data_IF_016816998652
#
_entry.id   IF_016816998652
#
_cell.length_a   1.000
_cell.length_b   1.000
_cell.length_c   1.000
_cell.angle_alpha   90.00
_cell.angle_beta   90.00
_cell.angle_gamma   90.00
#
_symmetry.space_group_name_H-M   'P 1'
#
loop_
_entity.id
_entity.type
_entity.pdbx_description
1 polymer ?
#
# COMPACT_ATOMS: atom_id res chain seq x y z
N UNK A 1 -20.22 -11.71 -8.50
CA UNK A 1 -18.94 -11.95 -7.23
C UNK A 1 -17.76 -12.37 -8.09
N UNK A 2 -17.19 -11.40 -8.26
CA UNK A 2 -16.51 -12.30 -9.04
C UNK A 2 -15.24 -12.86 -8.50
N UNK A 3 -14.80 -14.60 -8.13
CA UNK A 3 -13.95 -15.40 -7.45
C UNK A 3 -12.79 -14.41 -7.29
N UNK A 4 -11.62 -14.43 -6.19
CA UNK A 4 -11.00 -13.87 -6.24
C UNK A 4 -9.75 -15.66 -6.54
N UNK A 5 -9.31 -15.61 -7.60
CA UNK A 5 -8.41 -17.08 -8.22
C UNK A 5 -7.07 -15.93 -7.07
N UNK A 6 -6.25 -17.22 -6.77
CA UNK A 6 -5.61 -16.94 -5.86
C UNK A 6 -4.00 -17.32 -6.97
N UNK A 7 -3.10 -16.31 -7.43
CA UNK A 7 -2.19 -15.97 -8.06
C UNK A 7 -1.21 -17.02 -7.36
N UNK A 8 -0.53 -18.13 -8.55
CA UNK A 8 0.53 -19.42 -8.41
C UNK A 8 1.67 -18.53 -7.71
N UNK A 9 2.39 -18.82 -6.49
CA UNK A 9 3.31 -17.98 -6.38
C UNK A 9 4.50 -18.42 -6.81
N UNK A 10 4.81 -17.89 -7.97
CA UNK A 10 5.90 -17.97 -8.84
C UNK A 10 7.45 -17.09 -8.20
N UNK A 11 9.14 -17.29 -8.71
CA UNK A 11 9.94 -16.46 -8.28
C UNK A 11 9.59 -14.78 -8.78
N UNK A 12 9.41 -14.12 -9.72
CA UNK A 12 8.75 -13.65 -10.48
C UNK A 12 7.51 -12.48 -9.57
N UNK A 13 6.43 -13.12 -9.13
CA UNK A 13 6.06 -12.59 -8.02
C UNK A 13 6.43 -12.41 -6.64
N UNK A 14 7.68 -12.62 -6.31
CA UNK A 14 8.18 -12.96 -4.90
C UNK A 14 8.59 -11.44 -3.90
N UNK A 15 8.61 -10.12 -4.83
CA UNK A 15 7.82 -9.32 -3.96
C UNK A 15 6.27 -8.75 -4.21
N UNK A 16 6.01 -9.72 -3.03
CA UNK A 16 4.88 -9.38 -2.96
C UNK A 16 4.74 -7.93 -2.42
N UNK A 17 4.08 -6.84 -2.74
CA UNK A 17 3.65 -5.69 -2.42
C UNK A 17 2.29 -5.39 -2.24
N UNK A 18 1.86 -4.52 -1.74
CA UNK A 18 0.43 -3.67 -1.13
C UNK A 18 0.27 -2.40 -1.56
N UNK A 19 -0.21 -2.01 -2.84
CA UNK A 19 -1.02 -0.57 -3.07
C UNK A 19 -1.54 0.43 -1.67
N UNK A 20 -1.11 1.58 -1.58
CA UNK A 20 -1.68 2.14 -0.83
C UNK A 20 -3.25 2.31 -0.57
N UNK A 21 -3.43 2.04 -2.15
CA UNK A 21 -4.94 2.33 -2.41
C UNK A 21 -5.44 1.04 -1.79
N UNK A 22 -4.98 -0.07 -1.87
CA UNK A 22 -5.47 -1.64 -1.06
C UNK A 22 -5.45 -1.35 0.16
N UNK A 23 -4.62 -0.35 0.42
CA UNK A 23 -4.36 -0.72 1.89
C UNK A 23 -5.69 0.23 2.59
N UNK A 24 -5.77 1.28 1.88
CA UNK A 24 -6.69 2.23 1.97
C UNK A 24 -8.17 1.54 1.92
N UNK A 25 -8.40 0.65 0.85
CA UNK A 25 -9.43 -0.22 1.01
C UNK A 25 -10.00 -1.07 2.23
N UNK A 26 -8.37 -2.27 2.48
CA UNK A 26 -8.75 -2.94 3.88
C UNK A 26 -9.22 -2.41 5.18
N UNK A 27 -8.09 -0.75 4.96
CA UNK A 27 -8.46 -0.47 6.57
C UNK A 27 -9.36 0.47 6.67
N UNK A 28 -10.24 0.40 5.55
CA UNK A 28 -11.31 1.51 5.35
C UNK A 28 -10.76 3.13 6.09
N UNK A 29 -9.76 3.74 5.23
CA UNK A 29 -9.13 4.85 5.11
C UNK A 29 -9.62 5.87 4.38
N UNK A 30 -9.52 7.04 4.36
CA UNK A 30 -9.20 7.51 2.84
C UNK A 30 -7.82 7.40 2.15
N UNK A 31 -7.24 7.40 0.85
CA UNK A 31 -6.41 6.98 0.37
C UNK A 31 -5.37 8.18 0.73
N UNK A 32 -5.42 9.31 0.85
CA UNK A 32 -4.86 10.91 0.71
C UNK A 32 -4.32 10.35 2.21
N UNK A 33 -5.14 9.89 3.38
CA UNK A 33 -4.49 9.73 4.64
C UNK A 33 -3.71 8.74 5.06
N UNK A 34 -3.85 7.52 4.12
CA UNK A 34 -3.13 6.39 3.58
C UNK A 34 -1.83 7.15 2.96
N UNK A 35 -1.39 8.02 2.15
CA UNK A 35 -0.44 8.30 1.60
C UNK A 35 0.48 9.24 2.07
N UNK A 36 -0.27 10.00 3.17
CA UNK A 36 0.38 11.09 4.26
C UNK A 36 0.87 9.98 5.61
N UNK A 37 0.04 9.30 5.96
CA UNK A 37 0.90 8.11 7.12
C UNK A 37 1.65 7.60 6.54
N UNK A 38 1.64 6.99 5.13
CA UNK A 38 3.33 6.25 4.69
C UNK A 38 4.37 7.03 4.37
N UNK A 39 4.00 8.77 4.32
CA UNK A 39 5.35 9.40 3.98
C UNK A 39 5.88 9.73 5.39
N UNK A 40 5.28 9.94 6.62
CA UNK A 40 5.51 10.19 7.77
C UNK A 40 6.39 8.72 8.10
N UNK A 41 6.05 7.66 8.04
CA UNK A 41 6.17 6.12 8.76
C UNK A 41 7.59 6.13 7.95
N UNK A 42 8.13 6.48 6.74
CA UNK A 42 8.74 6.45 5.81
C UNK A 42 9.98 7.17 6.43
N UNK A 43 9.93 8.75 6.67
CA UNK A 43 10.08 9.82 8.30
C UNK A 43 10.84 9.19 8.71
N UNK A 44 9.83 8.43 9.56
CA UNK A 44 10.33 7.69 11.19
C UNK A 44 11.42 6.77 10.94
N UNK A 45 11.28 6.52 9.94
CA UNK A 45 11.93 5.19 9.24
C UNK A 45 13.54 5.37 9.30
N UNK A 46 13.65 6.63 8.60
CA UNK A 46 14.75 7.24 7.98
C UNK A 46 14.86 6.54 6.48
N UNK A 47 13.98 5.88 5.81
CA UNK A 47 13.71 5.02 4.68
C UNK A 47 13.73 6.07 3.35
N UNK A 48 14.61 6.28 2.34
CA UNK A 48 14.51 7.47 0.91
C UNK A 48 12.97 6.32 0.92
N UNK A 49 12.01 7.32 0.56
CA UNK A 49 10.90 7.03 -0.03
C UNK A 49 10.89 6.96 -1.86
N UNK A 50 11.63 6.99 -2.47
CA UNK A 50 11.69 6.72 -3.78
C UNK A 50 11.34 5.62 -4.28
N UNK A 51 11.80 4.04 -3.46
CA UNK A 51 11.85 2.71 -3.88
C UNK A 51 10.31 2.28 -3.53
N UNK A 52 10.00 3.34 -3.25
CA UNK A 52 8.45 2.43 -3.08
C UNK A 52 7.29 3.38 -3.75
N UNK A 53 8.09 4.14 -4.62
CA UNK A 53 6.54 5.04 -5.08
C UNK A 53 5.86 4.21 -6.61
N UNK A 54 4.69 4.47 -7.25
CA UNK A 54 4.84 4.63 -8.47
C UNK A 54 3.23 5.16 -8.52
N UNK A 55 2.23 4.26 -9.93
CA UNK A 55 1.24 5.07 -10.11
C UNK A 55 0.13 3.93 -9.79
N UNK A 56 -1.04 4.26 -10.57
CA UNK A 56 -1.89 3.61 -10.39
C UNK A 56 -3.61 4.46 -11.59
N UNK A 57 -3.51 3.39 -12.24
CA UNK A 57 -4.83 3.93 -13.21
C UNK A 57 -6.24 3.80 -12.04
N UNK A 58 -7.04 4.32 -12.05
CA UNK A 58 -8.54 4.48 -11.71
C UNK A 58 -9.47 3.42 -13.05
N UNK A 59 -10.76 3.05 -12.37
CA UNK A 59 -11.49 2.88 -13.99
C UNK A 59 -12.34 3.64 -14.89
N UNK A 60 -11.52 4.88 -14.59
CA UNK A 60 -11.50 6.07 -15.96
C UNK A 60 -10.17 6.38 -16.88
N UNK A 61 -9.76 5.63 -16.27
CA UNK A 61 -8.25 5.99 -17.47
C UNK A 61 -8.04 6.92 -16.88
N UNK A 62 -7.62 7.50 -15.55
CA UNK A 62 -7.11 8.34 -14.89
C UNK A 62 -5.70 7.96 -14.15
N UNK A 63 -4.54 8.25 -14.23
CA UNK A 63 -3.72 7.84 -13.44
C UNK A 63 -2.96 8.45 -12.09
N UNK A 64 -3.05 8.19 -11.18
CA UNK A 64 -2.79 8.68 -9.53
C UNK A 64 -1.51 8.42 -9.31
N UNK A 65 -0.88 8.92 -8.15
CA UNK A 65 0.13 8.51 -7.72
C UNK A 65 -0.30 8.02 -6.88
N UNK A 66 0.68 6.55 -5.80
CA UNK A 66 0.41 5.66 -4.75
C UNK A 66 2.00 4.89 -4.17
N UNK A 67 1.90 4.50 -3.32
CA UNK A 67 3.14 3.76 -2.57
C UNK A 67 3.14 2.82 -2.79
N UNK A 68 3.96 1.53 -3.42
CA UNK A 68 4.07 0.00 -3.37
C UNK A 68 4.89 -0.54 -2.43
N UNK A 69 4.11 -1.27 -1.10
CA UNK A 69 5.03 -1.05 -0.11
C UNK A 69 5.29 -2.54 0.58
N UNK A 70 6.27 -3.01 0.39
CA UNK A 70 6.78 -4.48 0.91
C UNK A 70 5.74 -5.14 1.86
N UNK A 71 5.84 -6.28 2.52
CA UNK A 71 4.96 -6.68 3.72
C UNK A 71 5.17 -5.94 5.17
N UNK A 72 6.25 -6.01 5.11
CA UNK A 72 6.96 -5.42 6.55
C UNK A 72 6.35 -3.63 6.62
N UNK A 73 6.63 -3.21 5.73
CA UNK A 73 6.19 -1.44 5.73
C UNK A 73 4.73 -1.77 5.96
N UNK A 74 3.74 -2.51 5.44
CA UNK A 74 2.38 -2.59 5.65
C UNK A 74 1.88 -2.96 6.84
N UNK A 75 2.70 -3.83 7.18
CA UNK A 75 2.34 -4.56 8.04
C UNK A 75 2.57 -3.42 9.82
N UNK A 76 3.57 -2.67 9.63
CA UNK A 76 4.47 -1.55 10.36
C UNK A 76 3.50 -0.44 10.24
N UNK A 77 2.45 0.27 9.14
CA UNK A 77 1.93 0.97 9.11
C UNK A 77 0.80 0.50 9.66
N UNK A 78 0.10 -0.40 9.21
CA UNK A 78 -1.69 -1.02 10.19
C UNK A 78 -1.38 -1.42 11.60
N UNK A 79 -0.06 -1.85 12.17
CA UNK A 79 0.12 -1.89 13.17
C UNK A 79 -0.29 -0.10 14.05
N UNK A 80 0.41 0.65 13.57
CA UNK A 80 0.14 2.16 14.26
C UNK A 80 -1.19 3.08 13.73
N UNK A 81 -2.38 2.09 12.86
CA UNK A 81 -3.53 2.35 13.03
C UNK A 81 -4.41 1.87 13.87
N UNK A 82 -4.35 0.98 14.47
CA UNK A 82 -4.87 0.36 15.97
C UNK A 82 -4.91 0.96 17.17
N UNK A 83 -5.11 2.28 16.76
CA UNK A 83 -5.31 3.32 18.14
C UNK A 83 -6.25 3.04 19.23
N UNK A 84 -7.53 2.91 18.40
CA UNK A 84 -9.06 2.74 18.95
C UNK A 84 -9.65 2.09 18.82
N UNK A 85 -9.87 0.66 19.88
CA UNK A 85 -11.37 -0.01 19.77
C UNK A 85 -12.60 0.41 20.17
#
# INVERSE_FOLDING_TARGET
>A
MKATELLPITEKNASLTMSSVEIAQLCEKRHDHVMRDVRLMLEELEIQSPHFWGDYTDSKGRTYPCFYLPKDLTLTLIAGYNVKL
#
